data_IF_601909798561
#
_entry.id   IF_601909798561
#
_cell.length_a   1.000
_cell.length_b   1.000
_cell.length_c   1.000
_cell.angle_alpha   90.00
_cell.angle_beta   90.00
_cell.angle_gamma   90.00
#
_symmetry.space_group_name_H-M   'P 1'
#
loop_
_entity.id
_entity.type
_entity.pdbx_description
1 polymer ?
#
# COMPACT_ATOMS: atom_id res chain seq x y z
N UNK A 1 14.19 13.27 21.26
CA UNK A 1 13.19 14.27 20.28
C UNK A 1 12.78 13.58 19.20
N UNK A 2 11.39 13.39 18.45
CA UNK A 2 11.02 12.13 17.77
C UNK A 2 12.22 12.44 16.25
N UNK A 3 12.35 13.44 15.59
CA UNK A 3 14.10 13.80 14.72
C UNK A 3 14.96 12.74 14.59
N UNK A 4 15.71 12.50 15.81
CA UNK A 4 16.49 11.61 16.16
C UNK A 4 16.00 10.10 15.71
N UNK A 5 14.80 9.93 16.23
CA UNK A 5 14.50 8.44 15.74
C UNK A 5 14.30 8.29 13.85
N UNK A 6 13.67 9.26 13.52
CA UNK A 6 13.09 9.46 12.05
C UNK A 6 14.81 9.19 11.31
N UNK A 7 16.22 10.20 11.72
CA UNK A 7 17.65 10.18 11.32
C UNK A 7 18.06 9.39 11.48
N UNK A 8 17.76 8.56 12.44
CA UNK A 8 18.18 7.04 12.43
C UNK A 8 17.97 5.56 11.73
N UNK A 9 16.50 6.07 11.41
CA UNK A 9 16.10 4.99 10.84
C UNK A 9 16.36 5.09 9.24
N UNK A 10 16.14 6.23 8.83
CA UNK A 10 17.03 6.87 7.65
C UNK A 10 18.19 5.82 7.46
N UNK A 11 18.99 6.32 8.21
CA UNK A 11 20.82 5.84 8.53
C UNK A 11 21.03 4.19 7.92
N UNK A 12 19.92 3.79 9.18
CA UNK A 12 20.19 2.08 9.77
C UNK A 12 19.16 1.45 7.78
N UNK A 13 18.10 1.78 7.35
CA UNK A 13 17.72 1.95 6.22
C UNK A 13 18.60 1.93 4.88
N UNK A 14 19.48 3.21 4.72
CA UNK A 14 20.57 3.11 3.86
C UNK A 14 21.78 2.33 4.13
N UNK A 15 22.10 1.90 5.19
CA UNK A 15 23.44 1.31 5.74
C UNK A 15 23.11 -0.36 5.33
N UNK A 16 21.83 -0.80 5.08
CA UNK A 16 21.27 -1.95 4.93
C UNK A 16 21.13 -2.03 3.48
N UNK A 17 21.32 -1.10 2.00
CA UNK A 17 21.26 -0.79 1.23
C UNK A 17 19.96 -0.72 0.56
N UNK A 18 18.59 -0.18 1.58
CA UNK A 18 17.65 -0.26 0.96
C UNK A 18 17.37 1.09 1.51
N UNK A 19 15.92 1.53 0.38
CA UNK A 19 15.65 2.44 0.86
C UNK A 19 14.43 2.87 1.92
N UNK A 20 13.97 4.06 2.22
CA UNK A 20 13.14 4.21 3.34
C UNK A 20 12.11 5.22 2.83
N UNK A 21 10.78 4.39 3.13
CA UNK A 21 9.67 4.91 2.32
C UNK A 21 8.45 4.92 3.43
N UNK A 22 8.44 5.82 4.56
CA UNK A 22 7.50 5.81 5.71
C UNK A 22 6.15 5.85 4.65
N UNK A 23 5.09 4.93 5.50
CA UNK A 23 3.54 5.04 5.45
C UNK A 23 3.05 6.15 6.24
N UNK A 24 2.39 6.79 5.75
CA UNK A 24 1.79 8.43 5.56
C UNK A 24 -0.20 8.12 5.63
N UNK A 25 -0.55 8.99 6.23
CA UNK A 25 -1.74 9.52 6.14
C UNK A 25 -2.42 10.86 5.87
N UNK A 26 -2.84 10.49 4.66
CA UNK A 26 -3.53 11.97 4.52
C UNK A 26 -4.55 11.93 3.95
N UNK A 27 -5.60 12.75 3.83
CA UNK A 27 -5.46 14.65 4.47
C UNK A 27 -5.42 14.32 6.56
N UNK A 28 -4.18 14.57 6.70
CA UNK A 28 -4.21 14.88 8.26
C UNK A 28 -3.23 16.23 8.34
N UNK A 29 -3.66 16.68 9.65
CA UNK A 29 -3.02 18.06 10.40
C UNK A 29 -2.92 17.99 10.96
N UNK A 30 -1.98 18.66 12.19
CA UNK A 30 -2.07 18.81 13.41
C UNK A 30 -3.04 19.82 13.90
N UNK A 31 -4.34 19.54 15.08
CA UNK A 31 -4.78 19.92 15.47
C UNK A 31 -5.34 21.62 15.76
N UNK A 32 -4.41 22.06 15.99
CA UNK A 32 -3.91 23.43 16.27
C UNK A 32 -3.77 24.12 15.01
N UNK A 33 -3.79 23.93 13.41
CA UNK A 33 -3.32 24.05 12.26
C UNK A 33 -4.68 24.11 11.93
N UNK A 34 -6.33 23.05 11.87
CA UNK A 34 -6.93 22.60 11.87
C UNK A 34 -7.99 23.81 12.40
N UNK A 35 -7.42 24.28 14.05
CA UNK A 35 -8.17 25.49 14.42
C UNK A 35 -8.06 26.47 13.69
N UNK A 36 -6.90 27.15 13.57
CA UNK A 36 -6.19 28.44 12.89
C UNK A 36 -6.82 28.39 11.60
N UNK A 37 -6.98 27.77 10.78
CA UNK A 37 -7.73 27.70 9.37
C UNK A 37 -9.15 27.13 9.15
N UNK A 38 -9.71 26.94 10.13
CA UNK A 38 -11.17 26.07 10.55
C UNK A 38 -12.07 26.96 9.26
N UNK A 39 -12.15 28.23 9.28
CA UNK A 39 -13.34 28.57 8.52
C UNK A 39 -12.71 28.48 7.14
N UNK A 40 -11.67 28.82 7.00
CA UNK A 40 -10.61 28.22 5.41
C UNK A 40 -11.21 26.73 4.89
N UNK A 41 -10.57 26.11 5.74
CA UNK A 41 -10.56 24.40 5.57
C UNK A 41 -11.44 23.52 5.96
N UNK A 42 -12.52 23.85 6.87
CA UNK A 42 -13.85 22.46 7.26
C UNK A 42 -15.62 22.95 6.17
N UNK A 43 -15.68 22.08 6.00
CA UNK A 43 -17.51 22.05 5.70
C UNK A 43 -17.91 22.28 7.10
N UNK A 44 -19.80 22.59 6.72
CA UNK A 44 -20.28 22.88 7.77
C UNK A 44 -20.55 21.70 9.10
N UNK A 45 -19.73 20.41 8.82
CA UNK A 45 -19.76 19.20 9.89
C UNK A 45 -18.40 18.81 10.84
N UNK A 46 -17.30 20.23 10.11
CA UNK A 46 -15.97 20.04 11.18
C UNK A 46 -15.23 19.07 9.87
N UNK A 47 -15.50 18.69 9.18
CA UNK A 47 -14.60 17.94 8.35
C UNK A 47 -13.34 18.74 7.15
N UNK A 48 -12.46 18.18 6.80
CA UNK A 48 -11.58 19.27 6.19
C UNK A 48 -11.91 18.78 5.11
N UNK A 49 -12.41 19.75 4.29
CA UNK A 49 -13.03 19.94 2.68
C UNK A 49 -11.81 19.99 2.03
N UNK A 50 -11.64 19.47 0.75
CA UNK A 50 -10.59 19.66 -0.32
C UNK A 50 -10.69 20.99 -0.83
N UNK A 51 -10.07 21.96 -0.79
CA UNK A 51 -9.88 23.45 -1.48
C UNK A 51 -8.26 23.95 -1.85
N UNK A 52 -8.26 24.90 -2.14
CA UNK A 52 -7.39 25.81 -2.53
C UNK A 52 -6.31 25.89 -1.30
N UNK A 53 -6.73 26.43 -0.14
CA UNK A 53 -6.83 26.24 1.36
C UNK A 53 -5.63 25.06 1.82
N UNK A 54 -6.75 24.43 1.82
CA UNK A 54 -6.44 22.58 2.63
C UNK A 54 -5.03 22.44 1.70
N UNK A 55 -4.80 22.32 -0.06
CA UNK A 55 -4.13 22.36 -1.02
C UNK A 55 -2.67 22.84 -0.38
N UNK A 56 -2.89 24.34 -0.19
CA UNK A 56 -1.51 24.88 0.64
C UNK A 56 -1.07 24.06 1.59
N UNK A 57 -1.85 23.88 2.28
CA UNK A 57 -1.48 23.35 3.39
C UNK A 57 -0.81 21.86 3.77
N UNK A 58 -1.55 21.02 2.50
CA UNK A 58 -0.43 20.07 2.08
C UNK A 58 0.73 20.02 1.41
N UNK A 59 0.50 21.19 0.74
CA UNK A 59 2.16 21.23 -0.39
C UNK A 59 2.57 21.82 0.61
N UNK A 60 2.39 22.36 2.13
CA UNK A 60 3.43 22.76 2.47
C UNK A 60 3.82 21.85 4.14
N UNK A 61 3.14 21.25 4.79
CA UNK A 61 3.40 20.34 4.99
C UNK A 61 4.37 19.23 4.25
N UNK A 62 4.24 18.69 2.95
CA UNK A 62 4.59 17.99 2.50
C UNK A 62 6.53 18.43 2.09
N UNK A 63 6.22 19.75 1.97
CA UNK A 63 7.33 20.62 1.82
C UNK A 63 8.55 20.36 2.85
N UNK A 64 7.83 20.80 4.19
CA UNK A 64 8.51 20.71 5.17
C UNK A 64 9.25 19.15 5.71
N UNK A 65 8.33 18.64 5.23
CA UNK A 65 8.61 17.36 6.08
C UNK A 65 10.07 16.55 5.26
N UNK A 66 10.37 16.95 3.84
CA UNK A 66 11.27 16.74 2.99
C UNK A 66 11.96 17.45 3.04
N UNK A 67 12.49 18.82 3.63
CA UNK A 67 13.40 20.19 3.95
C UNK A 67 13.89 19.23 5.25
N UNK A 68 12.99 18.65 6.28
CA UNK A 68 13.55 18.56 7.78
C UNK A 68 14.55 16.52 7.72
N UNK A 69 13.76 16.27 6.50
CA UNK A 69 14.41 14.75 6.36
C UNK A 69 15.07 14.14 4.93
N UNK A 70 15.68 14.85 4.37
CA UNK A 70 16.01 14.57 2.61
C UNK A 70 16.66 13.77 2.93
N UNK A 71 16.61 12.51 3.42
CA UNK A 71 16.69 11.10 2.86
C UNK A 71 15.76 10.31 3.08
N UNK A 72 14.82 11.04 3.12
CA UNK A 72 13.57 10.00 2.88
C UNK A 72 13.68 9.36 1.51
N UNK A 73 13.35 8.73 1.03
CA UNK A 73 13.30 7.98 -0.39
C UNK A 73 12.02 8.09 -1.31
N UNK A 74 11.15 8.45 -0.28
CA UNK A 74 9.54 8.58 -0.75
C UNK A 74 8.35 8.47 0.50
N UNK A 75 7.30 8.74 0.05
CA UNK A 75 6.20 8.15 0.18
C UNK A 75 5.13 7.22 0.50
N UNK A 76 4.46 6.37 0.84
CA UNK A 76 3.30 5.70 0.90
C UNK A 76 1.75 6.41 1.78
N UNK A 77 1.11 6.44 0.30
CA UNK A 77 0.00 7.38 0.84
C UNK A 77 -0.95 6.56 1.08
N UNK A 78 -2.08 6.50 2.23
CA UNK A 78 -3.29 5.90 2.19
C UNK A 78 -4.31 7.37 2.52
N UNK A 79 -5.31 7.52 2.07
CA UNK A 79 -6.10 8.78 2.30
C UNK A 79 -7.75 7.58 2.53
N UNK A 80 -7.63 7.24 3.27
CA UNK A 80 -8.89 6.26 4.24
C UNK A 80 -8.52 4.97 4.09
N UNK A 81 -8.95 4.27 5.38
CA UNK A 81 -8.96 4.94 6.36
C UNK A 81 -8.16 5.42 7.47
N UNK A 82 -8.55 6.96 7.97
CA UNK A 82 -7.55 8.14 8.20
C UNK A 82 -7.52 7.38 9.61
N UNK A 83 -6.36 7.25 10.31
CA UNK A 83 -6.06 6.38 11.52
C UNK A 83 -4.91 7.18 12.41
N UNK A 84 -6.16 7.98 13.20
CA UNK A 84 -4.88 9.31 13.97
C UNK A 84 -5.15 9.00 15.59
N UNK A 85 -4.97 7.52 15.65
CA UNK A 85 -5.30 6.97 17.26
C UNK A 85 -4.09 7.11 18.16
N UNK A 86 -2.81 6.99 16.94
CA UNK A 86 -1.40 7.30 17.51
C UNK A 86 -0.69 8.63 17.32
N UNK A 87 -1.53 9.54 16.95
CA UNK A 87 -1.09 10.57 16.63
C UNK A 87 -2.46 11.60 17.30
N UNK A 88 -2.45 11.55 18.47
CA UNK A 88 -3.23 12.30 19.31
C UNK A 88 -3.40 13.87 18.79
N UNK A 89 -2.22 14.85 18.64
CA UNK A 89 -2.60 15.48 18.66
C UNK A 89 -3.12 16.17 16.99
N UNK A 90 -3.34 15.12 15.72
CA UNK A 90 -4.01 15.54 14.62
C UNK A 90 -5.25 15.09 14.36
N UNK A 91 -5.69 15.28 13.41
CA UNK A 91 -6.81 15.22 12.69
C UNK A 91 -7.14 15.07 11.31
N UNK A 92 -7.82 14.32 10.63
CA UNK A 92 -7.68 14.12 9.75
C UNK A 92 -8.98 13.03 9.02
N UNK A 93 -9.14 13.15 7.28
CA UNK A 93 -10.26 12.85 7.15
C UNK A 93 -9.96 12.59 5.12
N UNK A 94 -10.85 11.47 4.30
CA UNK A 94 -10.35 11.11 3.28
C UNK A 94 -11.04 12.82 2.52
N UNK A 95 -9.76 12.87 1.29
CA UNK A 95 -9.99 14.11 0.28
C UNK A 95 -11.66 14.14 0.12
N UNK A 96 -12.32 13.09 0.03
CA UNK A 96 -13.65 13.29 -1.31
C UNK A 96 -14.85 13.06 0.49
N UNK A 97 -14.22 13.17 1.70
CA UNK A 97 -14.92 12.97 2.94
C UNK A 97 -16.71 13.93 3.18
N UNK A 98 -17.75 13.71 2.44
CA UNK A 98 -18.82 14.06 2.46
C UNK A 98 -19.13 14.78 1.04
N UNK A 99 -18.48 14.44 0.12
CA UNK A 99 -18.57 14.68 -1.41
C UNK A 99 -19.30 13.83 -1.72
N UNK A 100 -20.34 13.95 -2.25
CA UNK A 100 -21.52 12.90 -2.72
C UNK A 100 -21.18 12.93 -4.76
N UNK A 101 -21.45 12.01 -5.57
CA UNK A 101 -21.29 11.77 -6.83
C UNK A 101 -19.59 11.28 -7.30
N UNK A 102 -19.40 10.21 -8.26
CA UNK A 102 -18.52 9.57 -8.67
C UNK A 102 -17.51 10.97 -9.26
N UNK A 103 -18.20 11.65 -10.70
CA UNK A 103 -17.48 13.00 -11.07
C UNK A 103 -16.47 13.91 -10.21
N UNK A 104 -17.49 14.26 -8.93
CA UNK A 104 -16.81 15.06 -8.17
C UNK A 104 -15.67 14.92 -7.49
N UNK A 105 -15.86 13.67 -6.67
CA UNK A 105 -14.88 12.80 -5.79
C UNK A 105 -13.36 12.63 -6.83
N UNK A 106 -13.68 12.10 -7.77
CA UNK A 106 -12.69 11.64 -9.12
C UNK A 106 -11.65 12.93 -9.34
N UNK A 107 -12.92 14.18 -9.89
CA UNK A 107 -12.18 15.60 -9.51
C UNK A 107 -11.48 15.94 -8.32
N UNK A 108 -11.36 15.73 -7.45
CA UNK A 108 -10.70 15.94 -6.40
C UNK A 108 -9.74 14.78 -6.12
N UNK A 109 -9.68 13.26 -6.33
CA UNK A 109 -8.32 12.94 -5.93
C UNK A 109 -7.54 12.62 -7.24
N UNK A 110 -7.68 13.66 -8.62
CA UNK A 110 -7.13 13.95 -9.96
C UNK A 110 -6.22 15.27 -9.31
N UNK A 111 -6.91 15.89 -8.56
CA UNK A 111 -6.33 17.39 -7.99
C UNK A 111 -5.53 17.46 -7.08
N UNK A 112 -5.92 16.29 -6.00
CA UNK A 112 -4.82 15.91 -4.65
C UNK A 112 -3.43 15.10 -5.12
N UNK A 113 -4.06 14.08 -5.62
CA UNK A 113 -2.84 13.27 -6.79
C UNK A 113 -1.88 14.04 -7.33
N UNK A 114 -2.16 14.91 -8.17
CA UNK A 114 -1.31 15.61 -9.01
C UNK A 114 -0.36 16.76 -8.50
N UNK A 115 -1.17 17.42 -7.26
CA UNK A 115 -0.36 18.65 -6.55
C UNK A 115 0.64 17.29 -5.42
N UNK A 116 0.34 16.25 -4.89
CA UNK A 116 1.01 15.89 -4.58
C UNK A 116 2.33 14.74 -5.20
N UNK A 117 2.07 14.68 -6.40
CA UNK A 117 3.23 14.06 -7.32
C UNK A 117 3.91 15.50 -7.71
N UNK A 118 3.51 16.61 -7.97
CA UNK A 118 4.16 18.54 -7.99
C UNK A 118 5.50 18.17 -7.40
N UNK A 119 4.84 18.49 -5.78
CA UNK A 119 5.54 18.46 -4.58
C UNK A 119 6.75 17.67 -4.50
N UNK A 120 6.30 15.93 -4.29
CA UNK A 120 7.05 15.13 -3.97
C UNK A 120 8.10 14.19 -5.34
N UNK A 121 7.28 14.01 -6.58
CA UNK A 121 8.27 13.80 -7.88
C UNK A 121 9.42 14.72 -8.34
N UNK A 122 8.53 15.75 -8.67
CA UNK A 122 9.18 17.10 -9.16
C UNK A 122 9.95 17.88 -8.36
N UNK A 123 9.30 18.23 -7.31
CA UNK A 123 9.61 19.08 -6.80
C UNK A 123 11.59 18.88 -5.79
N UNK A 124 11.03 17.73 -5.09
CA UNK A 124 11.69 17.44 -4.38
C UNK A 124 12.47 15.88 -4.81
N UNK A 125 11.98 15.57 -6.07
CA UNK A 125 12.72 13.71 -6.44
C UNK A 125 12.55 12.82 -5.85
N UNK A 126 11.70 12.82 -5.06
CA UNK A 126 11.22 11.14 -4.32
C UNK A 126 10.28 10.42 -4.46
N UNK A 127 9.96 9.13 -4.15
CA UNK A 127 9.07 8.82 -4.62
C UNK A 127 7.54 8.99 -3.83
N UNK A 128 6.15 8.58 -5.05
CA UNK A 128 5.06 8.00 -4.56
C UNK A 128 4.74 7.16 -4.36
N UNK A 129 3.92 6.41 -3.63
CA UNK A 129 3.24 5.14 -3.68
C UNK A 129 1.59 5.42 -3.37
N UNK A 130 1.23 5.51 -4.10
CA UNK A 130 -0.27 6.21 -3.86
C UNK A 130 -1.48 5.23 -3.67
N UNK A 131 -1.78 4.61 -2.27
CA UNK A 131 -3.01 3.23 -2.39
C UNK A 131 -4.14 3.88 -3.17
N UNK A 132 -4.34 2.92 -3.96
CA UNK A 132 -5.83 2.53 -4.33
C UNK A 132 -6.44 1.78 -3.59
N UNK A 133 -6.76 2.45 -2.84
CA UNK A 133 -7.20 1.98 -1.06
C UNK A 133 -8.06 3.04 -0.81
N UNK A 134 -10.08 2.97 -0.29
CA UNK A 134 -10.60 3.96 -0.09
C UNK A 134 -11.54 2.85 0.85
N UNK A 135 -11.18 1.98 1.56
CA UNK A 135 -12.46 1.36 2.63
C UNK A 135 -13.64 0.77 1.93
N UNK A 136 -13.38 0.63 0.61
CA UNK A 136 -14.93 0.06 0.10
C UNK A 136 -16.04 0.99 -0.85
N UNK A 137 -15.30 2.80 -0.71
CA UNK A 137 -16.08 4.01 -1.39
C UNK A 137 -16.26 3.56 -2.69
N UNK A 138 -15.97 2.92 -3.49
CA UNK A 138 -15.90 2.77 -4.81
C UNK A 138 -14.61 3.01 -5.78
N UNK A 139 -12.94 2.89 -5.04
CA UNK A 139 -12.16 2.81 -6.06
C UNK A 139 -11.67 1.32 -5.82
N UNK A 140 -11.61 1.11 -4.80
CA UNK A 140 -11.10 -0.50 -4.67
C UNK A 140 -11.63 -1.40 -5.50
N UNK A 141 -11.29 -1.97 -6.18
CA UNK A 141 -11.71 -3.25 -6.87
C UNK A 141 -12.33 -2.75 -8.34
N UNK A 142 -12.50 -1.14 -8.61
CA UNK A 142 -13.39 -1.20 -9.79
C UNK A 142 -12.30 -0.43 -10.77
N UNK A 143 -12.07 -1.32 -12.05
CA UNK A 143 -10.65 -0.93 -13.17
C UNK A 143 -11.20 0.65 -13.80
N UNK A 144 -12.65 0.60 -14.11
CA UNK A 144 -13.14 2.11 -14.54
C UNK A 144 -12.97 2.96 -13.84
N UNK A 145 -13.11 3.41 -12.62
CA UNK A 145 -13.02 4.43 -11.45
C UNK A 145 -11.74 4.68 -11.56
N UNK A 146 -10.75 3.31 -11.29
CA UNK A 146 -9.30 3.69 -11.49
C UNK A 146 -8.75 4.37 -12.29
N UNK A 147 -9.11 4.08 -14.00
CA UNK A 147 -8.66 4.80 -15.02
C UNK A 147 -9.32 6.36 -14.93
N UNK A 148 -10.57 6.48 -14.58
CA UNK A 148 -11.28 7.83 -14.36
C UNK A 148 -10.26 8.76 -13.17
N UNK A 149 -9.98 8.46 -12.72
CA UNK A 149 -9.01 9.20 -11.50
C UNK A 149 -7.52 9.06 -11.84
N UNK A 150 -6.69 7.92 -12.36
CA UNK A 150 -5.40 8.39 -12.80
C UNK A 150 -4.87 8.61 -14.37
N UNK A 151 -5.87 8.27 -15.37
CA UNK A 151 -5.54 8.17 -16.60
C UNK A 151 -5.50 10.40 -16.97
N UNK A 152 -6.12 11.18 -15.87
CA UNK A 152 -5.58 12.79 -16.18
C UNK A 152 -4.61 13.22 -15.93
N UNK A 153 -4.18 11.88 -14.68
CA UNK A 153 -2.73 12.34 -14.08
C UNK A 153 -1.72 11.97 -15.22
N UNK A 154 -0.43 12.74 -15.01
CA UNK A 154 0.32 12.66 -16.02
C UNK A 154 1.30 11.67 -15.37
N UNK A 155 2.00 10.67 -16.00
CA UNK A 155 2.96 9.50 -15.45
C UNK A 155 4.45 10.76 -15.43
N UNK A 156 4.88 9.60 -14.06
CA UNK A 156 5.90 10.24 -13.87
C UNK A 156 6.69 8.84 -13.22
N UNK A 157 8.38 8.67 -13.32
CA UNK A 157 9.51 7.56 -12.82
C UNK A 157 9.18 7.38 -11.25
N UNK A 158 8.76 8.72 -10.65
CA UNK A 158 8.72 7.89 -9.27
C UNK A 158 7.32 8.38 -8.37
N UNK A 159 6.10 8.03 -9.67
CA UNK A 159 4.61 8.09 -9.12
C UNK A 159 4.32 6.88 -9.33
N UNK A 160 4.02 5.94 -8.37
CA UNK A 160 3.49 4.59 -8.32
C UNK A 160 1.44 4.16 -7.42
N UNK A 161 1.00 3.75 -8.07
CA UNK A 161 0.00 3.28 -7.35
C UNK A 161 0.04 1.80 -6.85
N UNK A 162 -0.58 1.68 -5.77
CA UNK A 162 -0.16 0.71 -4.83
C UNK A 162 -1.68 -0.15 -4.76
N UNK A 163 -1.81 -1.21 -5.13
CA UNK A 163 -3.11 -1.74 -5.80
C UNK A 163 -3.26 -3.46 -4.53
N UNK A 164 -4.36 -3.87 -3.77
CA UNK A 164 -4.46 -4.57 -3.42
C UNK A 164 -4.53 -5.95 -4.42
N UNK A 165 -3.78 -7.39 -4.00
CA UNK A 165 -4.57 -7.99 -5.10
C UNK A 165 -5.83 -8.52 -4.90
N UNK A 166 -6.39 -8.29 -3.87
CA UNK A 166 -7.52 -8.89 -4.24
C UNK A 166 -8.44 -7.43 -4.17
N UNK A 167 -9.59 -7.46 -4.73
CA UNK A 167 -10.77 -6.20 -5.65
C UNK A 167 -11.30 -5.76 -3.93
N UNK A 168 -10.85 -5.40 -3.40
CA UNK A 168 -11.31 -5.33 -2.03
C UNK A 168 -10.42 -5.35 -0.79
N UNK A 169 -10.72 -5.79 0.32
CA UNK A 169 -9.98 -5.73 1.22
C UNK A 169 -9.16 -7.50 1.20
N UNK A 170 -8.33 -7.88 2.10
CA UNK A 170 -7.70 -9.34 1.76
C UNK A 170 -8.17 -10.45 2.18
N UNK A 171 -9.79 -10.28 2.25
CA UNK A 171 -10.37 -11.66 2.70
C UNK A 171 -10.08 -12.38 1.87
N UNK A 172 -10.32 -14.12 2.05
CA UNK A 172 -9.85 -15.08 1.15
C UNK A 172 -10.92 -15.06 0.33
N UNK A 173 -12.16 -14.29 0.34
CA UNK A 173 -13.23 -14.59 -0.91
C UNK A 173 -13.55 -13.59 -1.54
N UNK A 174 -13.04 -12.74 -1.79
CA UNK A 174 -12.61 -11.17 -2.54
C UNK A 174 -11.86 -12.25 -3.84
N UNK A 175 -12.37 -11.59 -4.99
CA UNK A 175 -11.84 -11.55 -6.15
C UNK A 175 -10.80 -11.16 -6.45
N UNK A 176 -9.87 -11.42 -7.41
CA UNK A 176 -8.32 -10.53 -7.74
C UNK A 176 -8.34 -9.50 -8.42
N UNK A 177 -7.66 -8.25 -7.93
CA UNK A 177 -8.04 -7.00 -8.31
C UNK A 177 -7.67 -6.59 -9.65
N UNK A 178 -8.49 -6.47 -10.50
CA UNK A 178 -8.87 -6.56 -11.97
C UNK A 178 -8.30 -4.92 -12.26
N UNK A 179 -7.90 -4.31 -11.17
CA UNK A 179 -6.82 -3.04 -11.71
C UNK A 179 -5.40 -2.91 -11.84
N UNK A 180 -5.38 -4.34 -12.00
CA UNK A 180 -3.58 -4.54 -11.84
C UNK A 180 -3.35 -4.78 -13.32
N UNK A 181 -2.18 -4.17 -13.62
CA UNK A 181 -1.91 -3.95 -14.97
C UNK A 181 -2.49 -3.30 -15.91
N UNK A 182 -3.46 -2.62 -15.63
CA UNK A 182 -4.04 -1.39 -16.13
C UNK A 182 -3.75 -0.47 -16.29
N UNK A 183 -3.92 0.27 -17.23
CA UNK A 183 -3.50 1.88 -17.70
C UNK A 183 -2.39 2.37 -17.96
N UNK A 184 -1.28 3.52 -17.79
CA UNK A 184 -0.50 4.22 -18.20
C UNK A 184 0.76 4.44 -17.01
N UNK A 185 0.13 4.16 -15.64
CA UNK A 185 0.91 4.34 -14.59
C UNK A 185 1.91 2.60 -14.03
N UNK A 186 2.95 3.49 -13.18
CA UNK A 186 3.62 2.37 -12.08
C UNK A 186 2.70 1.69 -11.13
N UNK A 187 2.95 0.39 -11.04
CA UNK A 187 1.71 -0.33 -9.97
C UNK A 187 2.64 -0.98 -9.13
N UNK A 188 2.46 -1.29 -7.86
CA UNK A 188 3.07 -1.99 -6.71
C UNK A 188 1.70 -2.90 -6.59
N UNK A 189 1.83 -4.41 -6.74
CA UNK A 189 0.81 -4.86 -5.61
C UNK A 189 1.07 -5.18 -4.22
N UNK A 190 -0.15 -4.90 -3.36
CA UNK A 190 0.05 -5.18 -2.04
C UNK A 190 -0.86 -6.58 -1.50
N UNK A 191 0.23 -7.04 -0.90
CA UNK A 191 -0.07 -8.95 -0.62
C UNK A 191 -0.17 -8.33 0.95
N UNK A 192 -0.94 -9.03 1.52
CA UNK A 192 -0.69 -9.17 3.27
C UNK A 192 -0.60 -10.48 3.44
N UNK A 193 0.52 -10.67 4.60
CA UNK A 193 1.13 -11.99 4.68
C UNK A 193 0.49 -12.52 5.86
N UNK A 194 0.26 -11.59 6.87
CA UNK A 194 0.03 -11.74 8.34
C UNK A 194 -1.24 -12.53 8.10
N UNK A 195 -2.06 -12.30 7.04
CA UNK A 195 -3.61 -12.66 7.21
C UNK A 195 -4.69 -12.59 7.56
N UNK A 196 -4.58 -10.85 8.32
CA UNK A 196 -5.36 -10.30 9.30
C UNK A 196 -7.13 -10.85 9.53
N UNK A 197 -7.54 -11.76 8.30
CA UNK A 197 -8.82 -12.23 8.13
C UNK A 197 -8.62 -13.96 8.62
N UNK A 198 -7.76 -14.08 8.89
CA UNK A 198 -7.45 -15.50 8.71
C UNK A 198 -6.50 -15.68 9.54
N UNK A 199 -6.41 -15.34 11.09
CA UNK A 199 -5.90 -15.47 12.29
C UNK A 199 -4.90 -15.40 12.29
N UNK A 200 -4.11 -13.82 11.78
CA UNK A 200 -2.85 -13.25 12.12
C UNK A 200 -1.51 -13.88 12.33
N UNK A 201 -1.72 -15.58 11.40
CA UNK A 201 -0.63 -16.54 11.63
C UNK A 201 -1.01 -17.37 12.77
N UNK A 202 -1.86 -17.28 13.16
CA UNK A 202 -2.51 -18.18 15.16
C UNK A 202 -2.32 -19.23 14.52
N UNK A 203 -2.92 -19.49 13.40
CA UNK A 203 -3.08 -21.12 13.06
C UNK A 203 -2.46 -21.36 11.50
N UNK A 204 -2.50 -22.69 11.15
CA UNK A 204 -2.04 -22.95 10.27
C UNK A 204 -2.46 -22.32 8.84
N UNK A 205 -2.15 -21.57 8.09
CA UNK A 205 -2.40 -20.68 7.30
C UNK A 205 -1.45 -20.40 5.93
N UNK A 206 -1.52 -21.07 5.04
CA UNK A 206 -0.37 -20.90 3.74
C UNK A 206 -1.24 -20.62 2.54
N UNK A 207 -1.25 -19.40 1.73
CA UNK A 207 -2.17 -19.04 0.89
C UNK A 207 -1.35 -18.58 -0.42
N UNK A 208 0.31 -18.61 -0.25
CA UNK A 208 0.91 -18.41 -1.47
C UNK A 208 0.70 -18.62 -2.77
N UNK A 209 0.61 -19.89 -3.08
CA UNK A 209 0.17 -21.01 -4.20
C UNK A 209 -1.18 -19.82 -4.55
N UNK A 210 -2.31 -19.71 -4.06
CA UNK A 210 -2.94 -19.06 -4.36
C UNK A 210 -3.34 -17.50 -4.51
N UNK A 211 -2.15 -16.87 -3.89
CA UNK A 211 -1.73 -15.66 -4.18
C UNK A 211 -0.80 -15.54 -5.81
N UNK A 212 -0.02 -16.21 -5.76
CA UNK A 212 0.66 -16.44 -7.14
C UNK A 212 0.22 -16.91 -8.35
N UNK A 213 -0.41 -18.01 -7.91
CA UNK A 213 -0.86 -18.69 -9.20
C UNK A 213 -2.63 -18.81 -9.33
N UNK A 214 -3.05 -18.81 -8.53
CA UNK A 214 -4.77 -18.35 -8.39
C UNK A 214 -5.32 -19.34 -7.44
N UNK A 215 -6.05 -18.66 -7.06
CA UNK A 215 -7.28 -19.47 -6.05
C UNK A 215 -8.44 -20.40 -6.47
N UNK A 216 -8.61 -21.97 -6.28
CA UNK A 216 -8.71 -22.92 -7.49
C UNK A 216 -10.69 -22.52 -6.88
N UNK A 217 -10.71 -22.33 -5.43
CA UNK A 217 -12.33 -22.21 -4.84
C UNK A 217 -12.90 -21.11 -5.47
N UNK A 218 -12.12 -19.90 -6.27
CA UNK A 218 -12.92 -18.88 -7.05
C UNK A 218 -13.38 -18.56 -8.69
N UNK A 219 -12.91 -20.18 -8.65
CA UNK A 219 -13.58 -20.95 -9.84
C UNK A 219 -12.95 -20.81 -11.16
N UNK A 220 -13.07 -21.47 -12.28
CA UNK A 220 -12.18 -21.68 -13.22
C UNK A 220 -11.88 -20.51 -14.70
N UNK A 221 -12.65 -19.34 -13.83
CA UNK A 221 -12.66 -18.03 -14.93
C UNK A 221 -11.97 -17.40 -14.13
N UNK A 222 -11.31 -17.61 -12.98
CA UNK A 222 -10.29 -16.41 -12.66
C UNK A 222 -8.81 -16.93 -12.43
N UNK A 223 -8.77 -16.97 -13.64
CA UNK A 223 -6.99 -16.86 -14.34
C UNK A 223 -7.03 -15.24 -14.18
N UNK A 224 -6.02 -14.99 -12.47
CA UNK A 224 -5.32 -13.93 -12.03
C UNK A 224 -5.21 -14.08 -10.66
N UNK A 225 -3.52 -15.36 -10.89
CA UNK A 225 -2.65 -14.72 -9.35
C UNK A 225 -2.09 -13.73 -9.98
N UNK A 226 -0.74 -13.44 -8.98
CA UNK A 226 0.07 -12.20 -9.49
C UNK A 226 0.87 -12.89 -10.39
N UNK A 227 0.80 -13.83 -11.12
CA UNK A 227 2.10 -14.59 -12.21
C UNK A 227 1.49 -14.16 -13.49
N UNK A 228 0.46 -14.47 -13.32
CA UNK A 228 -0.33 -13.99 -14.50
C UNK A 228 0.19 -12.05 -15.03
N UNK A 229 0.65 -10.98 -13.94
CA UNK A 229 1.10 -10.05 -13.80
C UNK A 229 2.67 -10.06 -14.57
N UNK A 230 3.21 -10.61 -14.70
CA UNK A 230 4.80 -10.64 -14.69
C UNK A 230 5.60 -9.84 -15.75
N UNK A 231 4.56 -10.40 -17.20
CA UNK A 231 4.69 -9.58 -17.94
C UNK A 231 3.83 -7.97 -18.54
N UNK A 232 3.41 -7.42 -17.30
CA UNK A 232 3.18 -6.28 -17.36
C UNK A 232 3.60 -4.74 -17.27
N UNK A 233 4.04 -4.47 -18.24
CA UNK A 233 4.97 -3.23 -18.25
C UNK A 233 4.86 -1.98 -17.19
N UNK A 234 3.32 -2.01 -16.25
CA UNK A 234 2.80 -1.37 -15.20
C UNK A 234 3.35 -1.92 -13.81
N UNK A 235 3.81 -3.03 -13.92
CA UNK A 235 3.53 -3.65 -12.67
C UNK A 235 5.42 -3.54 -12.18
N UNK A 236 5.64 -2.68 -11.18
CA UNK A 236 6.72 -2.26 -10.79
C UNK A 236 7.49 -3.13 -9.60
N UNK A 237 6.36 -3.69 -8.50
CA UNK A 237 7.31 -3.97 -7.38
C UNK A 237 6.15 -4.66 -6.62
N UNK A 238 6.02 -5.60 -5.98
CA UNK A 238 4.81 -5.93 -4.62
C UNK A 238 5.34 -5.71 -3.28
N UNK A 239 4.53 -4.70 -2.60
CA UNK A 239 4.90 -4.74 -1.34
C UNK A 239 4.00 -5.30 -0.49
N UNK A 240 4.71 -5.92 0.59
CA UNK A 240 4.07 -6.73 1.72
C UNK A 240 3.57 -6.35 2.70
N UNK A 241 2.31 -6.81 3.12
CA UNK A 241 1.74 -6.75 4.88
C UNK A 241 2.75 -7.70 5.78
N UNK A 242 3.84 -7.53 5.29
CA UNK A 242 4.57 -8.66 6.72
C UNK A 242 4.06 -9.08 7.84
N UNK A 243 3.75 -7.99 8.47
CA UNK A 243 3.53 -7.81 9.52
C UNK A 243 2.55 -6.73 10.02
N UNK A 244 1.28 -6.81 10.74
CA UNK A 244 0.47 -6.00 10.81
C UNK A 244 -0.87 -6.71 9.44
N UNK A 245 -1.55 -5.07 9.52
CA UNK A 245 -2.76 -5.23 8.49
C UNK A 245 -3.03 -4.24 8.56
N UNK A 246 -4.10 -3.60 8.04
CA UNK A 246 -5.49 -2.44 8.38
C UNK A 246 -5.31 -2.13 9.31
N UNK A 247 -5.27 -2.96 10.71
CA UNK A 247 -5.57 -3.41 11.87
C UNK A 247 -4.19 -2.98 12.72
N UNK A 248 -4.04 -2.95 13.80
CA UNK A 248 -2.98 -3.26 14.92
C UNK A 248 -3.02 -4.49 15.20
N UNK A 249 -2.40 -5.29 16.61
CA UNK A 249 -2.29 -6.80 16.95
C UNK A 249 -3.98 -7.28 16.69
N UNK A 250 -3.58 -8.39 17.10
CA UNK A 250 -2.99 -9.22 18.08
C UNK A 250 -1.76 -9.85 17.12
N UNK A 251 -0.41 -9.51 17.75
CA UNK A 251 0.72 -9.65 17.32
C UNK A 251 0.90 -11.42 17.90
N UNK A 252 1.84 -12.05 16.89
CA UNK A 252 1.97 -13.34 17.67
C UNK A 252 3.62 -12.65 18.33
N UNK A 253 3.98 -13.78 19.47
CA UNK A 253 5.37 -13.28 19.88
C UNK A 253 5.96 -14.65 20.19
N UNK A 254 6.83 -15.14 19.65
CA UNK A 254 7.80 -16.25 19.52
C UNK A 254 8.10 -16.20 18.57
N UNK A 255 7.65 -17.64 17.68
CA UNK A 255 7.56 -18.07 16.50
C UNK A 255 6.55 -17.32 15.37
N UNK A 256 6.71 -16.68 13.98
CA UNK A 256 5.67 -16.30 13.40
C UNK A 256 5.71 -17.30 12.28
N UNK A 257 5.86 -18.22 12.21
CA UNK A 257 6.45 -19.48 11.35
C UNK A 257 5.38 -19.16 10.31
N UNK A 258 3.99 -19.06 10.15
CA UNK A 258 3.35 -19.10 8.15
C UNK A 258 3.82 -17.25 7.99
N UNK A 259 4.45 -16.29 8.51
CA UNK A 259 4.33 -15.31 8.14
C UNK A 259 5.73 -15.19 7.78
N UNK A 260 6.90 -15.85 8.24
CA UNK A 260 8.40 -16.01 8.12
C UNK A 260 7.98 -16.59 6.55
N UNK A 261 6.91 -17.88 6.18
CA UNK A 261 7.32 -18.61 5.18
C UNK A 261 6.42 -17.57 4.02
N UNK A 262 5.35 -17.07 4.46
CA UNK A 262 4.83 -16.28 3.57
C UNK A 262 6.16 -15.29 2.64
N UNK A 263 6.65 -14.36 3.64
CA UNK A 263 7.21 -13.83 3.15
C UNK A 263 9.43 -14.17 2.47
N UNK A 264 9.48 -15.71 3.00
CA UNK A 264 10.38 -16.18 2.02
C UNK A 264 10.08 -16.60 0.72
N UNK A 265 9.09 -17.02 0.49
CA UNK A 265 8.00 -17.09 -0.54
C UNK A 265 7.74 -16.28 -1.52
N UNK A 266 7.38 -15.24 -1.06
CA UNK A 266 7.11 -14.09 -1.67
C UNK A 266 8.14 -13.40 -2.57
N UNK A 267 9.85 -13.09 -1.59
CA UNK A 267 10.46 -13.10 -1.83
C UNK A 267 11.74 -13.43 -2.70
N UNK A 268 11.47 -15.58 -2.46
CA UNK A 268 12.07 -16.16 -3.78
C UNK A 268 11.47 -15.90 -5.00
N UNK A 269 10.19 -16.08 -5.17
CA UNK A 269 9.49 -16.00 -6.43
C UNK A 269 9.25 -14.75 -7.47
N UNK A 270 8.95 -13.52 -6.04
CA UNK A 270 9.39 -12.24 -6.95
C UNK A 270 11.09 -12.33 -7.25
N UNK A 271 11.62 -12.01 -6.53
CA UNK A 271 13.28 -12.10 -6.41
C UNK A 271 13.76 -12.84 -7.63
N UNK A 272 13.55 -14.02 -8.25
CA UNK A 272 13.46 -14.81 -9.31
C UNK A 272 12.93 -13.76 -10.56
N UNK A 273 11.92 -13.01 -10.58
CA UNK A 273 10.75 -12.63 -11.58
C UNK A 273 10.29 -13.88 -11.99
N UNK A 274 9.53 -14.75 -11.00
CA UNK A 274 8.84 -15.75 -11.11
C UNK A 274 9.90 -17.27 -12.20
N UNK A 275 10.77 -17.17 -12.08
CA UNK A 275 11.85 -18.20 -13.00
C UNK A 275 11.40 -19.36 -11.99
N UNK A 276 11.73 -19.15 -10.37
CA UNK A 276 11.40 -19.86 -9.38
C UNK A 276 9.78 -20.20 -9.34
N UNK A 277 9.02 -21.31 -9.44
CA UNK A 277 8.08 -21.41 -8.91
C UNK A 277 7.53 -21.53 -7.93
N UNK A 278 6.67 -20.74 -7.58
CA UNK A 278 5.46 -21.13 -6.29
C UNK A 278 6.15 -22.42 -5.49
N UNK A 279 5.85 -23.91 -6.05
CA UNK A 279 6.12 -24.56 -5.22
C UNK A 279 7.82 -24.87 -4.82
N UNK A 280 8.75 -24.47 -5.49
CA UNK A 280 10.07 -24.19 -5.44
C UNK A 280 10.63 -23.58 -4.41
N UNK A 281 9.90 -22.52 -4.52
CA UNK A 281 10.53 -20.85 -3.69
C UNK A 281 9.72 -21.68 -2.39
N UNK A 282 8.66 -22.41 -2.12
CA UNK A 282 8.02 -23.04 -0.58
C UNK A 282 9.01 -24.53 -0.21
N UNK A 283 9.17 -25.19 -1.13
CA UNK A 283 10.17 -25.97 -0.92
C UNK A 283 11.83 -25.44 0.04
N UNK A 284 12.14 -24.52 -0.59
CA UNK A 284 13.21 -23.44 -0.47
C UNK A 284 13.07 -23.20 1.11
N UNK A 285 11.85 -22.56 1.30
CA UNK A 285 11.38 -21.52 2.20
C UNK A 285 11.46 -22.80 3.74
N UNK A 286 10.55 -24.03 3.24
CA UNK A 286 10.54 -25.17 4.47
C UNK A 286 11.62 -25.76 4.73
N UNK A 287 12.81 -25.84 3.73
CA UNK A 287 14.12 -26.47 3.92
C UNK A 287 15.21 -25.28 4.82
N UNK A 288 14.64 -23.71 4.87
CA UNK A 288 15.48 -23.30 5.62
C UNK A 288 14.71 -23.20 7.05
N UNK A 289 13.93 -22.83 6.73
CA UNK A 289 13.06 -22.77 8.44
C UNK A 289 12.70 -23.89 8.98
N UNK A 290 12.27 -25.30 8.54
CA UNK A 290 12.72 -26.58 9.44
C UNK A 290 13.40 -27.67 9.24
N UNK A 291 14.51 -26.78 8.35
CA UNK A 291 15.74 -27.77 8.37
C UNK A 291 15.60 -29.05 8.10
N UNK A 292 14.59 -29.26 6.63
CA UNK A 292 14.08 -30.34 6.07
C UNK A 292 15.39 -30.36 4.96
N UNK A 293 15.77 -31.70 4.53
CA UNK A 293 16.43 -31.67 3.08
C UNK A 293 15.37 -31.34 1.62
N UNK A 294 16.15 -30.19 0.75
CA UNK A 294 15.44 -29.59 -0.02
C UNK A 294 14.44 -30.94 -1.12
N UNK A 295 14.53 -31.82 -0.64
CA UNK A 295 13.70 -33.18 -1.69
C UNK A 295 12.59 -33.42 -1.18
N UNK A 296 12.29 -33.13 0.58
CA UNK A 296 11.61 -33.73 1.34
C UNK A 296 9.94 -32.98 1.76
N UNK A 297 9.81 -31.96 1.13
CA UNK A 297 8.54 -31.35 1.07
C UNK A 297 7.70 -31.80 -0.05
N UNK A 298 6.96 -32.60 0.79
CA UNK A 298 5.97 -33.08 -0.34
C UNK A 298 5.30 -32.02 -0.79
N UNK A 299 4.77 -31.71 -2.44
CA UNK A 299 3.77 -30.70 -2.93
C UNK A 299 2.69 -30.88 -2.03
N UNK A 300 2.44 -29.84 -1.50
CA UNK A 300 1.10 -29.92 -0.76
C UNK A 300 0.10 -29.89 -1.68
N UNK A 301 -1.15 -30.90 -1.86
CA UNK A 301 -2.08 -30.72 -3.12
C UNK A 301 -3.31 -29.82 -2.48
#
# INVERSE_FOLDING_TARGET
>A
AMGVGIDAAIARAHAAGVEFVPFIDELVFPKAVVAAFKDNITDGKGRIRWCNATAALLEAQLDAVFARFPGLDGILVRTGETYVYDTPYHEGNSPTAGVSGDAAQVAIWVDVITRVRAIVCERHGKQVYWRAWDSFAGWSGDPGYYLNVTDPIAPHPLLYFSVKHTAGDFFRCMAFNRQLGVGKHAQIIEVELQREYEGKGAVPNYVLHGVIDGFDDLGPSQDIGIASLLSKPQIRGVWTWSRGGGWWGPYIHGREFWVDLHVRVMATWWGSNGTVSEAAAFGLACAHLLGLPSASAPACA
#
